data_IF_373451615017
#
_entry.id   IF_373451615017
#
_cell.length_a   1.000
_cell.length_b   1.000
_cell.length_c   1.000
_cell.angle_alpha   90.00
_cell.angle_beta   90.00
_cell.angle_gamma   90.00
#
_symmetry.space_group_name_H-M   'P 1'
#
loop_
_entity.id
_entity.type
_entity.pdbx_description
1 polymer ?
#
# COMPACT_ATOMS: atom_id res chain seq x y z
N UNK A 1 3.80 -5.43 12.83
CA UNK A 1 3.46 -5.22 11.90
C UNK A 1 4.91 -5.09 11.09
N UNK A 2 5.38 -5.03 9.84
CA UNK A 2 6.89 -5.03 9.29
C UNK A 2 6.25 -4.42 7.95
N UNK A 3 6.87 -3.46 7.75
CA UNK A 3 6.28 -2.99 5.51
C UNK A 3 7.33 -3.68 4.86
N UNK A 4 7.15 -4.59 4.34
CA UNK A 4 8.14 -4.85 3.01
C UNK A 4 8.91 -3.89 2.21
N UNK A 5 10.21 -4.09 1.60
CA UNK A 5 10.39 -3.61 0.76
C UNK A 5 9.41 -3.42 -0.63
N UNK A 6 8.81 -4.22 -0.90
CA UNK A 6 8.04 -4.30 -1.87
C UNK A 6 6.74 -3.29 -1.71
N UNK A 7 6.22 -3.04 -0.51
CA UNK A 7 5.25 -2.57 -0.06
C UNK A 7 5.77 -0.71 0.14
N UNK A 8 6.99 -0.51 0.70
CA UNK A 8 7.38 0.82 1.42
C UNK A 8 8.13 1.32 -0.63
N UNK A 9 8.39 0.87 -1.30
CA UNK A 9 9.05 1.14 -2.84
C UNK A 9 8.20 1.21 -3.34
N UNK A 10 6.53 0.32 -3.25
CA UNK A 10 5.83 0.61 -4.25
C UNK A 10 4.75 1.68 -3.71
N UNK A 11 4.40 2.20 -2.44
CA UNK A 11 4.31 3.37 -2.40
C UNK A 11 4.86 4.40 -2.90
N UNK A 12 6.33 4.64 -2.72
CA UNK A 12 6.96 5.72 -3.45
C UNK A 12 7.15 5.76 -4.49
N UNK A 13 6.85 4.73 -5.48
CA UNK A 13 6.12 5.02 -7.04
C UNK A 13 5.57 5.45 -7.00
N UNK A 14 4.59 5.53 -6.24
CA UNK A 14 3.33 5.75 -6.41
C UNK A 14 3.05 7.57 -6.11
N UNK A 15 3.69 7.66 -4.75
CA UNK A 15 4.16 9.51 -4.77
C UNK A 15 4.74 10.20 -5.98
N UNK A 16 5.62 8.99 -6.44
CA UNK A 16 6.63 9.90 -7.35
C UNK A 16 5.50 10.48 -9.00
N UNK A 17 4.69 9.51 -8.66
CA UNK A 17 3.53 9.74 -10.15
C UNK A 17 2.92 10.59 -9.52
N UNK A 18 2.55 10.73 -8.46
CA UNK A 18 1.58 11.47 -8.18
C UNK A 18 2.06 12.90 -8.17
N UNK A 19 3.59 13.23 -7.64
CA UNK A 19 4.11 14.82 -7.94
C UNK A 19 3.92 14.50 -9.26
N UNK A 20 4.86 13.95 -10.06
CA UNK A 20 4.64 13.97 -11.27
C UNK A 20 3.26 14.53 -12.39
N UNK A 21 2.17 14.19 -11.85
CA UNK A 21 0.81 14.47 -12.28
C UNK A 21 0.66 15.79 -11.70
N UNK A 22 0.63 16.21 -10.60
CA UNK A 22 0.75 18.15 -10.02
C UNK A 22 1.35 18.81 -11.75
N UNK A 23 2.56 18.10 -12.07
CA UNK A 23 2.84 18.97 -13.06
C UNK A 23 2.85 18.57 -14.61
N UNK A 24 1.88 17.82 -14.84
CA UNK A 24 1.25 17.37 -16.07
C UNK A 24 2.13 16.31 -16.61
N UNK A 25 3.31 15.83 -15.82
CA UNK A 25 4.08 15.25 -16.32
C UNK A 25 3.61 13.26 -16.26
N UNK A 26 4.61 12.54 -17.32
CA UNK A 26 4.41 11.03 -16.72
C UNK A 26 5.61 10.61 -16.90
N UNK A 27 5.97 9.65 -15.98
CA UNK A 27 7.38 9.33 -15.36
C UNK A 27 7.71 7.69 -16.69
N UNK A 28 8.48 7.71 -16.93
CA UNK A 28 9.20 6.36 -17.00
C UNK A 28 9.90 5.24 -16.23
N UNK A 29 9.82 4.02 -16.37
CA UNK A 29 10.68 3.33 -15.72
C UNK A 29 12.21 3.66 -15.26
N UNK A 30 12.97 4.37 -16.04
CA UNK A 30 14.28 5.05 -15.69
C UNK A 30 14.08 5.62 -14.88
N UNK A 31 12.99 7.18 -14.93
CA UNK A 31 13.04 7.78 -14.15
C UNK A 31 12.33 7.78 -13.05
N UNK A 32 11.47 6.60 -12.47
CA UNK A 32 10.89 6.39 -11.21
C UNK A 32 12.28 5.88 -10.77
N UNK A 33 12.94 4.93 -11.08
CA UNK A 33 14.24 4.10 -10.72
C UNK A 33 15.11 5.12 -9.97
N UNK A 34 15.57 6.21 -10.94
CA UNK A 34 16.50 7.00 -10.48
C UNK A 34 15.85 7.74 -9.72
N UNK A 35 14.54 8.62 -9.46
CA UNK A 35 13.66 9.16 -8.17
C UNK A 35 13.99 8.35 -6.70
N UNK A 36 13.80 6.99 -6.89
CA UNK A 36 13.83 6.17 -5.35
C UNK A 36 15.14 4.86 -5.26
N UNK A 37 15.70 5.10 -5.99
CA UNK A 37 17.00 4.81 -5.93
C UNK A 37 17.16 3.38 -6.03
N UNK A 38 16.29 2.89 -6.56
CA UNK A 38 15.56 1.51 -7.63
C UNK A 38 16.02 0.87 -8.76
N UNK A 39 16.26 -0.27 -9.33
CA UNK A 39 16.42 -0.43 -10.72
C UNK A 39 15.66 -0.20 -11.22
N UNK A 40 15.44 0.07 -12.93
CA UNK A 40 14.47 0.14 -13.59
C UNK A 40 13.62 -1.75 -13.70
N UNK A 41 14.06 -2.53 -13.54
CA UNK A 41 13.65 -3.44 -13.33
C UNK A 41 12.34 -3.99 -12.13
N UNK A 42 13.31 -3.53 -10.82
CA UNK A 42 12.32 -3.47 -9.71
C UNK A 42 11.15 -2.52 -9.88
N UNK A 43 11.46 -0.97 -10.76
CA UNK A 43 11.04 -0.26 -10.60
C UNK A 43 9.32 -1.01 -11.90
N UNK A 44 9.52 -1.63 -13.02
CA UNK A 44 9.26 -2.48 -14.19
C UNK A 44 8.24 -3.16 -13.12
N UNK A 45 8.85 -4.01 -11.96
CA UNK A 45 8.00 -5.12 -11.48
C UNK A 45 6.76 -4.70 -10.68
N UNK A 46 7.27 -3.70 -9.78
CA UNK A 46 6.16 -2.11 -8.75
C UNK A 46 5.13 -2.02 -9.82
N UNK A 47 5.63 -1.13 -11.03
CA UNK A 47 4.05 -0.59 -11.81
C UNK A 47 3.68 -1.97 -12.62
N UNK A 48 3.77 -3.10 -12.60
CA UNK A 48 3.42 -4.06 -13.33
C UNK A 48 2.07 -4.59 -12.41
N UNK A 49 2.25 -4.60 -10.99
CA UNK A 49 1.51 -5.19 -9.80
C UNK A 49 0.41 -4.02 -10.17
N UNK A 50 0.97 -2.78 -9.56
CA UNK A 50 0.54 -1.78 -9.81
C UNK A 50 -1.09 -1.28 -10.56
N UNK A 51 -0.32 -1.81 -11.99
CA UNK A 51 -1.46 -1.55 -12.81
C UNK A 51 -2.50 -2.76 -13.23
N UNK A 52 -2.08 -4.28 -12.91
CA UNK A 52 -3.09 -4.94 -12.77
C UNK A 52 -3.75 -4.83 -11.68
N UNK A 53 -3.56 -4.05 -10.88
CA UNK A 53 -4.62 -3.32 -9.90
C UNK A 53 -5.62 -2.11 -9.97
N UNK A 54 -5.24 -1.78 -11.17
CA UNK A 54 -5.76 -0.29 -11.96
C UNK A 54 -5.71 0.74 -10.80
N UNK A 55 -4.41 0.95 -10.60
CA UNK A 55 -3.94 1.94 -9.32
C UNK A 55 -3.32 2.93 -10.38
N UNK A 56 -2.08 2.10 -11.72
CA UNK A 56 -1.57 2.97 -12.31
C UNK A 56 -1.78 2.41 -13.53
N UNK A 57 -1.39 3.72 -15.00
CA UNK A 57 -1.92 3.35 -16.63
C UNK A 57 -0.52 3.80 -16.74
N UNK A 58 -0.23 2.65 -17.92
CA UNK A 58 1.14 3.27 -19.11
C UNK A 58 -0.08 4.06 -20.07
N UNK A 59 1.23 4.75 -20.51
CA UNK A 59 0.88 5.64 -21.87
C UNK A 59 1.66 5.55 -22.71
N UNK A 60 1.70 5.55 -23.60
CA UNK A 60 2.38 5.13 -25.43
C UNK A 60 2.41 6.68 -25.71
N UNK A 61 3.69 6.72 -26.40
CA UNK A 61 4.52 7.56 -27.68
C UNK A 61 5.55 8.33 -26.85
N UNK A 62 6.06 9.59 -26.80
CA UNK A 62 7.13 10.41 -27.20
C UNK A 62 7.48 10.90 -25.46
N UNK A 63 5.94 11.10 -25.14
CA UNK A 63 5.40 11.50 -24.12
C UNK A 63 4.60 10.46 -22.97
N UNK A 64 5.88 9.53 -23.43
CA UNK A 64 4.94 8.02 -22.92
C UNK A 64 5.66 7.71 -21.27
N UNK A 65 4.89 7.24 -20.50
CA UNK A 65 5.50 6.70 -19.23
C UNK A 65 4.10 5.85 -18.33
N UNK A 66 4.29 6.14 -16.74
CA UNK A 66 3.33 5.79 -16.38
C UNK A 66 2.76 6.52 -15.93
N UNK A 67 1.33 7.20 -15.23
CA UNK A 67 0.25 7.52 -14.51
C UNK A 67 -0.24 7.00 -13.05
N UNK A 68 -0.82 8.08 -12.15
CA UNK A 68 -2.14 7.04 -11.40
C UNK A 68 -3.11 6.93 -12.63
N UNK A 69 -4.00 5.91 -12.21
CA UNK A 69 -5.22 5.88 -12.98
C UNK A 69 -6.26 6.32 -12.74
N UNK A 70 -6.29 7.24 -11.52
CA UNK A 70 -7.06 8.05 -10.75
C UNK A 70 -6.41 9.05 -9.48
N UNK A 71 -7.36 9.86 -9.32
CA UNK A 71 -6.47 10.83 -8.33
C UNK A 71 -6.21 10.57 -7.41
N UNK A 72 -4.80 10.90 -6.93
CA UNK A 72 -4.27 10.59 -5.57
C UNK A 72 -5.44 10.65 -4.29
N UNK A 73 -6.15 11.53 -4.34
CA UNK A 73 -7.49 11.38 -3.59
C UNK A 73 -8.40 10.41 -3.10
N UNK A 74 -8.49 9.93 -4.42
CA UNK A 74 -9.50 8.71 -4.57
C UNK A 74 -8.61 7.11 -4.25
N UNK A 75 -7.21 6.84 -3.75
CA UNK A 75 -6.65 6.34 -3.63
C UNK A 75 -6.03 5.95 -2.31
N UNK A 76 -6.49 5.19 -1.59
CA UNK A 76 -6.49 4.77 0.04
C UNK A 76 -5.43 3.69 0.08
N UNK A 77 -4.95 3.57 1.07
CA UNK A 77 -3.68 3.50 1.42
C UNK A 77 -4.12 1.72 1.45
N UNK A 78 -4.71 1.68 2.72
CA UNK A 78 -5.09 0.03 2.42
C UNK A 78 -5.31 -0.75 1.12
N UNK A 79 -5.61 -0.26 0.03
CA UNK A 79 -5.66 -0.71 -1.25
C UNK A 79 -4.53 -0.91 -1.51
N UNK A 80 -3.86 -0.12 -1.69
CA UNK A 80 -2.77 0.05 -2.22
C UNK A 80 -1.40 -0.81 -1.16
N UNK A 81 -1.41 -1.26 0.35
CA UNK A 81 -0.77 -2.36 0.77
C UNK A 81 -1.72 -3.66 0.41
N UNK A 82 -2.71 -3.86 0.50
CA UNK A 82 -3.37 -5.13 -0.06
C UNK A 82 -2.63 -6.04 -1.57
N UNK A 83 -2.78 -5.04 -2.59
CA UNK A 83 -2.08 -4.63 -3.71
C UNK A 83 -0.34 -5.50 -3.56
N UNK A 84 0.01 -4.68 -2.65
CA UNK A 84 2.02 -5.16 -2.85
C UNK A 84 2.15 -5.89 -2.05
N UNK A 85 0.87 -6.87 -0.81
CA UNK A 85 1.25 -7.80 -0.37
C UNK A 85 1.53 -9.07 -0.84
N UNK A 86 0.76 -9.07 -1.81
CA UNK A 86 0.45 -10.03 -3.26
C UNK A 86 -0.42 -11.29 -2.27
N UNK A 87 -0.95 -11.24 -1.18
CA UNK A 87 -2.18 -12.31 -0.83
C UNK A 87 -2.83 -12.07 0.60
N UNK A 88 -3.52 -12.55 0.49
CA UNK A 88 -4.77 -12.24 1.58
C UNK A 88 -4.31 -12.32 3.41
N UNK A 89 -4.54 -11.91 4.13
CA UNK A 89 -4.10 -12.22 5.62
C UNK A 89 -5.01 -13.66 5.72
N UNK A 90 -6.15 -14.02 5.16
CA UNK A 90 -6.19 -15.09 5.63
C UNK A 90 -5.12 -16.40 5.46
N UNK A 91 -4.34 -16.13 4.15
CA UNK A 91 -3.27 -16.55 3.78
C UNK A 91 -2.33 -17.60 4.74
N UNK A 92 -2.29 -16.93 5.96
CA UNK A 92 -1.39 -17.12 7.15
C UNK A 92 -1.30 -18.45 7.42
N UNK A 93 -2.66 -18.97 7.23
CA UNK A 93 -3.36 -20.34 7.75
C UNK A 93 -3.26 -21.05 6.13
N UNK A 94 -3.35 -20.67 5.47
CA UNK A 94 -2.84 -21.95 3.81
C UNK A 94 -1.74 -21.85 3.70
N UNK A 95 -0.69 -20.40 4.05
CA UNK A 95 0.85 -20.64 3.63
C UNK A 95 1.59 -21.49 4.80
N UNK A 96 0.86 -22.42 5.65
CA UNK A 96 2.26 -22.25 6.78
C UNK A 96 2.99 -23.08 6.65
N UNK A 97 3.97 -23.16 7.43
CA UNK A 97 5.61 -22.74 7.21
C UNK A 97 6.18 -24.06 7.69
N UNK A 98 5.19 -24.71 8.23
CA UNK A 98 5.39 -26.12 9.27
C UNK A 98 5.95 -27.12 8.77
N UNK A 99 6.11 -28.21 8.93
CA UNK A 99 6.60 -29.63 8.66
C UNK A 99 5.59 -30.25 8.25
N UNK A 100 4.53 -30.38 8.88
CA UNK A 100 3.25 -31.00 7.76
C UNK A 100 2.69 -30.32 6.60
N UNK A 101 2.16 -30.49 5.84
CA UNK A 101 1.43 -29.96 4.75
C UNK A 101 0.16 -28.92 5.30
N UNK A 102 -0.08 -29.13 6.86
CA UNK A 102 -1.38 -28.68 6.95
C UNK A 102 -1.00 -27.81 8.92
N UNK A 103 -1.54 -26.42 8.94
CA UNK A 103 -1.31 -26.61 10.65
C UNK A 103 -2.10 -27.32 11.29
N UNK A 104 -1.55 -27.56 12.34
CA UNK A 104 -2.26 -28.61 13.53
C UNK A 104 -3.53 -28.55 13.52
N UNK A 105 -3.63 -27.02 14.14
CA UNK A 105 -4.71 -26.14 14.55
C UNK A 105 -5.88 -25.93 13.82
N UNK A 106 -6.09 -26.03 12.49
CA UNK A 106 -6.84 -25.81 11.33
C UNK A 106 -8.47 -25.97 11.70
N UNK A 107 -8.99 -26.93 12.85
CA UNK A 107 -10.33 -26.62 13.29
C UNK A 107 -10.31 -25.38 14.60
N UNK A 108 -9.46 -25.48 15.51
CA UNK A 108 -9.71 -24.92 16.55
C UNK A 108 -8.55 -24.22 16.52
N UNK A 109 -8.19 -22.64 16.59
CA UNK A 109 -7.24 -21.69 17.21
C UNK A 109 -7.20 -20.94 17.09
N UNK A 110 -6.84 -20.63 18.98
CA UNK A 110 -7.10 -19.73 19.68
C UNK A 110 -6.49 -18.02 19.24
N UNK A 111 -5.05 -18.40 18.51
CA UNK A 111 -4.05 -17.44 18.14
C UNK A 111 -5.25 -16.72 16.59
N UNK A 112 -6.14 -17.19 15.65
CA UNK A 112 -6.24 -16.99 14.64
C UNK A 112 -7.48 -15.69 14.80
N UNK A 113 -8.14 -15.49 15.44
CA UNK A 113 -8.89 -14.41 15.89
C UNK A 113 -8.16 -13.05 16.03
N UNK A 114 -7.49 -13.26 16.87
CA UNK A 114 -6.63 -11.81 17.33
C UNK A 114 -5.99 -11.61 16.12
N UNK A 115 -5.19 -12.41 15.30
CA UNK A 115 -4.71 -12.61 14.10
C UNK A 115 -5.40 -11.74 13.25
N UNK A 116 -6.56 -12.09 12.57
CA UNK A 116 -7.72 -11.62 11.78
C UNK A 116 -8.30 -10.21 12.49
N UNK A 117 -8.49 -10.12 13.83
CA UNK A 117 -8.85 -8.87 14.32
C UNK A 117 -7.31 -7.80 14.24
N UNK A 118 -6.29 -8.28 14.72
CA UNK A 118 -5.00 -7.06 14.45
C UNK A 118 -4.83 -6.48 13.00
N UNK A 119 -5.60 -7.27 12.08
CA UNK A 119 -5.37 -7.28 10.61
C UNK A 119 -6.28 -5.97 9.97
N UNK A 120 -7.59 -6.20 10.53
CA UNK A 120 -8.45 -5.21 10.38
C UNK A 120 -8.64 -4.42 10.84
N UNK A 121 -7.48 -4.23 11.90
CA UNK A 121 -6.87 -2.67 12.82
C UNK A 121 -6.29 -1.83 11.89
N UNK A 122 -5.34 -2.69 11.49
CA UNK A 122 -4.57 -2.11 10.50
C UNK A 122 -5.18 -1.27 9.35
N UNK A 123 -6.48 -2.66 8.69
CA UNK A 123 -6.68 -2.10 7.49
C UNK A 123 -7.75 -1.21 7.25
N UNK A 124 -8.45 -0.93 8.23
CA UNK A 124 -9.20 0.47 8.50
C UNK A 124 -8.47 1.38 9.32
N UNK A 125 -7.49 1.67 9.83
CA UNK A 125 -6.44 2.78 9.76
C UNK A 125 -6.00 3.39 8.65
N UNK A 126 -5.53 2.49 7.96
CA UNK A 126 -4.98 2.59 6.39
C UNK A 126 -6.18 2.70 5.53
N UNK A 127 -7.28 2.42 5.99
CA UNK A 127 -8.64 2.78 4.97
C UNK A 127 -9.01 4.32 4.92
N UNK A 128 -8.46 4.97 6.13
CA UNK A 128 -8.85 6.38 6.53
C UNK A 128 -7.29 7.07 5.51
N UNK A 129 -6.88 6.60 5.45
CA UNK A 129 -5.61 7.93 4.50
C UNK A 129 -6.06 7.67 3.40
N UNK A 130 -5.14 8.83 2.64
CA UNK A 130 -5.59 8.96 0.92
C UNK A 130 -4.00 8.97 0.75
N UNK A 131 -3.38 8.68 -1.04
CA UNK A 131 -2.21 8.73 -1.23
C UNK A 131 -1.86 10.55 -0.82
N UNK A 132 -2.83 11.29 -1.90
CA UNK A 132 -2.57 12.72 -1.33
C UNK A 132 -2.40 13.53 -0.26
N UNK A 133 -2.76 12.51 0.71
CA UNK A 133 -2.15 13.02 2.10
C UNK A 133 -1.09 12.70 2.78
N UNK A 134 -0.04 11.87 1.76
CA UNK A 134 1.39 11.67 2.03
C UNK A 134 1.77 12.60 1.04
N UNK A 135 1.34 13.36 0.43
CA UNK A 135 2.31 14.14 -0.72
C UNK A 135 2.63 15.72 0.08
N UNK A 136 3.51 15.79 1.21
CA UNK A 136 3.65 16.67 1.66
C UNK A 136 5.27 16.61 2.27
N UNK A 137 5.43 17.49 3.27
CA UNK A 137 6.74 17.22 4.44
C UNK A 137 6.58 16.25 5.25
N UNK A 138 7.57 15.68 5.92
CA UNK A 138 7.00 14.99 7.19
C UNK A 138 6.14 15.15 8.32
N UNK A 139 6.41 16.74 8.25
CA UNK A 139 5.33 17.27 9.63
C UNK A 139 3.88 17.70 9.01
N UNK A 140 4.04 17.78 7.92
CA UNK A 140 2.98 17.78 7.30
C UNK A 140 1.56 16.76 7.24
N UNK A 141 2.30 15.92 6.62
CA UNK A 141 1.75 14.00 7.20
C UNK A 141 1.51 13.48 8.22
N UNK A 142 2.80 13.95 9.02
CA UNK A 142 2.42 13.51 10.80
C UNK A 142 0.81 14.48 11.10
N UNK A 143 0.82 15.51 11.04
CA UNK A 143 -0.04 16.64 11.72
C UNK A 143 -1.62 16.02 11.18
N UNK A 144 -1.87 15.88 9.88
CA UNK A 144 -2.48 15.12 8.99
C UNK A 144 -3.03 13.79 9.54
N UNK A 145 -2.26 12.83 10.11
CA UNK A 145 -2.54 11.34 10.43
C UNK A 145 -3.05 11.96 12.07
N UNK A 146 -2.87 13.02 12.64
CA UNK A 146 -3.03 13.02 14.15
C UNK A 146 -4.72 13.91 13.83
N UNK A 147 -4.75 14.90 13.09
CA UNK A 147 -6.30 14.90 12.99
C UNK A 147 -7.31 14.07 12.88
N UNK A 148 -6.71 12.69 11.97
CA UNK A 148 -7.73 11.50 11.84
C UNK A 148 -8.20 10.20 12.97
N UNK A 149 -6.97 10.46 13.67
CA UNK A 149 -6.97 9.50 14.88
C UNK A 149 -7.23 10.67 15.83
N UNK A 150 -7.60 11.54 16.07
CA UNK A 150 -8.61 12.69 16.84
C UNK A 150 -9.33 12.90 16.90
N UNK A 151 -10.12 12.94 15.28
CA UNK A 151 -11.45 12.57 14.89
C UNK A 151 -12.36 11.05 15.48
N UNK A 152 -11.97 10.14 15.72
CA UNK A 152 -12.59 8.72 16.34
C UNK A 152 -12.78 8.87 17.77
N UNK A 153 -13.72 8.78 17.94
CA UNK A 153 -14.02 9.01 19.61
C UNK A 153 -13.47 7.69 20.21
N UNK A 154 -12.89 7.81 21.00
CA UNK A 154 -11.90 6.73 21.62
C UNK A 154 -13.71 5.97 22.34
N UNK A 155 -13.07 4.53 21.60
CA UNK A 155 -14.28 3.82 21.96
C UNK A 155 -14.16 3.74 23.85
N UNK A 156 -15.14 3.91 24.34
CA UNK A 156 -15.30 3.44 25.78
C UNK A 156 -15.31 1.78 25.87
N UNK A 157 -13.85 1.55 26.23
CA UNK A 157 -14.12 0.04 26.68
C UNK A 157 -15.08 -0.06 28.18
N UNK A 158 -16.10 -0.16 28.08
CA UNK A 158 -16.86 -0.84 29.14
C UNK A 158 -16.41 -2.03 29.62
N UNK A 159 -15.57 -1.98 31.07
CA UNK A 159 -15.30 -2.93 31.70
C UNK A 159 -16.11 -3.95 31.91
#
# INVERSE_FOLDING_TARGET
MKISAQEEYGLRCLLQLALAESKGESLTLAQIGRREGISSANAGKLMWILSKAGLVRSQRGTKGGYNLARPASEIRLNQVIRVLEGEPVDSHCKSYAGVLDACVHTGDCGIRPVIVELNQIVDNALAEITLSQLLGSEANVDAALHQIQGAKPRGQTQL
#
